data_IF_538267576605
#
_entry.id   IF_538267576605
#
_cell.length_a   1.000
_cell.length_b   1.000
_cell.length_c   1.000
_cell.angle_alpha   90.00
_cell.angle_beta   90.00
_cell.angle_gamma   90.00
#
_symmetry.space_group_name_H-M   'P 1'
#
loop_
_entity.id
_entity.type
_entity.pdbx_description
1 polymer ?
#
# COMPACT_ATOMS: atom_id res chain seq x y z
N UNK A 1 -16.22 -11.30 6.51
CA UNK A 1 -16.70 -10.76 5.17
C UNK A 1 -15.23 -10.36 4.76
N UNK A 2 -14.17 -10.85 3.66
CA UNK A 2 -13.68 -10.52 3.23
C UNK A 2 -13.53 -9.59 1.93
N UNK A 3 -13.96 -8.27 2.35
CA UNK A 3 -15.04 -7.23 1.85
C UNK A 3 -14.10 -6.15 1.03
N UNK A 4 -12.79 -6.37 0.66
CA UNK A 4 -12.02 -5.36 -0.17
C UNK A 4 -10.78 -5.98 -0.02
N UNK A 5 -10.28 -5.98 -1.73
CA UNK A 5 -8.60 -6.63 -2.28
C UNK A 5 -7.86 -4.74 -2.44
N UNK A 6 -7.36 -5.53 -2.41
CA UNK A 6 -5.96 -4.33 -2.15
C UNK A 6 -5.20 -4.01 -3.56
N UNK A 7 -5.04 -2.30 -3.58
CA UNK A 7 -4.20 -1.93 -4.51
C UNK A 7 -2.78 -1.77 -3.98
N UNK A 8 -1.68 -2.69 -4.57
CA UNK A 8 -0.43 -2.50 -4.56
C UNK A 8 0.70 -2.37 -5.27
N UNK A 9 1.15 -1.13 -5.56
CA UNK A 9 2.48 -0.48 -6.29
C UNK A 9 3.42 0.42 -5.64
N UNK A 10 4.06 1.04 -6.39
CA UNK A 10 4.80 1.96 -6.02
C UNK A 10 4.38 3.41 -6.38
N UNK A 11 3.34 3.48 -7.75
CA UNK A 11 3.29 5.34 -8.28
C UNK A 11 2.17 5.97 -6.78
N UNK A 12 2.30 6.52 -6.21
CA UNK A 12 1.19 7.27 -5.40
C UNK A 12 0.24 8.00 -6.17
N UNK A 13 0.00 8.32 -7.42
CA UNK A 13 -1.23 8.14 -8.46
C UNK A 13 -1.85 7.08 -8.67
N UNK A 14 -1.44 6.20 -9.53
CA UNK A 14 -1.77 5.23 -10.37
C UNK A 14 -2.16 4.00 -9.35
N UNK A 15 -1.39 3.85 -8.25
CA UNK A 15 -1.59 2.66 -7.40
C UNK A 15 -2.31 2.73 -5.92
N UNK A 16 -2.01 3.93 -5.15
CA UNK A 16 -2.33 4.46 -4.35
C UNK A 16 -3.40 5.37 -4.56
N UNK A 17 -3.74 6.35 -4.99
CA UNK A 17 -4.67 7.22 -5.20
C UNK A 17 -6.09 6.63 -6.22
N UNK A 18 -5.48 5.88 -7.44
CA UNK A 18 -6.37 4.97 -8.03
C UNK A 18 -7.33 3.85 -7.17
N UNK A 19 -6.26 3.29 -6.48
CA UNK A 19 -6.40 1.86 -5.30
C UNK A 19 -7.81 2.24 -5.18
N UNK A 20 -7.47 3.34 -4.22
CA UNK A 20 -8.40 4.19 -2.92
C UNK A 20 -10.12 4.72 -3.96
N UNK A 21 -9.59 5.02 -5.34
CA UNK A 21 -10.88 5.74 -5.97
C UNK A 21 -11.58 4.57 -6.00
N UNK A 22 -11.03 3.63 -6.65
CA UNK A 22 -11.92 2.29 -6.09
C UNK A 22 -12.46 1.38 -5.27
N UNK A 23 -12.33 1.91 -4.17
CA UNK A 23 -12.56 1.60 -2.64
C UNK A 23 -11.34 0.13 -2.60
N UNK A 24 -10.45 0.28 -3.08
CA UNK A 24 -9.64 -0.54 -2.24
C UNK A 24 -8.71 -0.29 -1.16
N UNK A 25 -8.02 -1.10 -0.55
CA UNK A 25 -7.11 -0.80 1.15
C UNK A 25 -5.90 -0.66 -0.02
N UNK A 26 -4.84 0.45 0.42
CA UNK A 26 -3.62 0.81 -0.37
C UNK A 26 -2.30 0.47 0.27
N UNK A 27 -1.63 -0.20 -0.22
CA UNK A 27 -0.24 -0.37 -0.34
C UNK A 27 0.89 0.05 -0.97
N UNK A 28 1.34 1.19 -0.41
CA UNK A 28 2.63 1.63 -1.14
C UNK A 28 4.00 0.91 -1.11
N UNK A 29 4.73 0.48 -2.17
CA UNK A 29 6.29 0.20 -1.96
C UNK A 29 6.87 1.22 -2.14
N UNK A 30 7.46 1.72 -1.14
CA UNK A 30 8.38 3.29 -1.73
C UNK A 30 9.53 2.74 -2.23
N UNK A 31 10.44 1.80 -1.98
CA UNK A 31 11.53 1.41 -2.57
C UNK A 31 12.61 2.81 -2.09
N UNK A 32 12.15 2.84 -1.01
CA UNK A 32 13.15 4.08 -0.55
C UNK A 32 12.81 5.34 -0.73
N UNK A 33 11.71 5.63 -1.45
CA UNK A 33 11.54 7.03 -1.61
C UNK A 33 10.50 7.40 -0.27
N UNK A 34 10.47 8.73 -0.28
CA UNK A 34 9.78 9.95 0.48
C UNK A 34 8.22 9.45 0.14
N UNK A 35 6.84 9.90 0.81
CA UNK A 35 5.65 9.67 0.08
C UNK A 35 5.59 11.50 -0.15
N UNK A 36 4.92 11.76 -1.37
CA UNK A 36 4.65 13.16 -2.21
C UNK A 36 3.42 13.98 -0.60
N UNK A 37 4.46 14.57 0.52
CA UNK A 37 3.65 15.42 1.51
C UNK A 37 2.12 16.16 0.92
N UNK A 38 1.82 16.49 -0.67
CA UNK A 38 0.24 16.64 -1.13
C UNK A 38 -0.69 16.13 -1.27
N UNK A 39 -0.12 14.25 -0.87
CA UNK A 39 -1.52 13.48 -1.00
C UNK A 39 -1.37 12.95 0.36
N UNK A 40 -2.16 12.18 0.42
CA UNK A 40 -3.23 11.24 1.12
C UNK A 40 -2.63 10.05 1.55
N UNK A 41 -1.77 9.89 2.63
CA UNK A 41 -1.02 8.58 2.89
C UNK A 41 -1.59 7.54 2.53
N UNK A 42 -0.76 6.77 2.14
CA UNK A 42 -1.58 4.75 1.73
C UNK A 42 -2.05 4.16 3.10
N UNK A 43 -2.90 3.48 3.08
CA UNK A 43 -3.33 2.38 4.12
C UNK A 43 -1.87 1.57 5.03
N UNK A 44 -0.84 1.41 4.47
CA UNK A 44 0.19 0.87 4.42
C UNK A 44 1.68 1.45 3.33
N UNK A 45 2.80 1.07 3.86
CA UNK A 45 3.69 1.27 3.28
C UNK A 45 5.52 0.26 3.94
N UNK A 46 5.41 0.32 2.76
CA UNK A 46 6.72 -1.33 2.76
C UNK A 46 7.99 -0.73 2.44
N UNK A 47 9.45 -1.21 2.52
CA UNK A 47 10.01 -0.99 1.10
C UNK A 47 10.19 -1.83 0.18
N UNK A 48 9.52 -2.73 0.20
CA UNK A 48 9.05 -3.86 -0.89
C UNK A 48 8.44 -4.61 -1.47
N UNK A 49 8.51 -5.45 -2.70
CA UNK A 49 7.20 -6.05 -2.39
C UNK A 49 7.20 -7.96 -1.88
N UNK A 50 8.43 -7.85 -0.97
CA UNK A 50 7.95 -9.13 0.00
C UNK A 50 7.56 -8.82 1.32
N UNK A 51 7.82 -7.53 1.66
CA UNK A 51 7.38 -7.21 3.23
C UNK A 51 5.59 -6.84 2.80
N UNK A 52 5.29 -6.55 0.95
CA UNK A 52 4.49 -6.27 1.04
C UNK A 52 3.22 -7.75 1.19
N UNK A 53 4.00 -8.87 0.48
CA UNK A 53 2.94 -10.24 0.72
C UNK A 53 2.93 -10.80 2.39
N UNK A 54 4.18 -10.08 3.28
CA UNK A 54 3.70 -10.74 4.65
C UNK A 54 2.60 -9.98 4.90
N UNK A 55 2.55 -8.29 4.66
CA UNK A 55 1.33 -7.38 5.08
C UNK A 55 0.36 -8.24 4.56
N UNK A 56 -0.24 -9.05 3.24
CA UNK A 56 -1.20 -9.41 3.29
C UNK A 56 -1.51 -10.60 3.69
N UNK A 57 -0.68 -11.64 4.29
CA UNK A 57 -0.38 -12.99 4.87
C UNK A 57 -1.32 -12.65 6.32
N UNK A 58 -1.31 -11.11 6.77
CA UNK A 58 -1.40 -10.63 8.10
C UNK A 58 -0.29 -11.31 8.94
N UNK A 59 1.20 -11.27 8.18
CA UNK A 59 2.05 -11.31 9.38
C UNK A 59 2.96 -10.34 9.54
N UNK A 60 2.51 -9.91 10.58
CA UNK A 60 2.66 -8.30 11.02
C UNK A 60 4.60 -8.33 11.20
N UNK A 61 5.05 -7.70 10.57
CA UNK A 61 6.84 -7.66 10.48
C UNK A 61 7.74 -6.68 11.92
N UNK A 62 6.56 -6.68 12.96
CA UNK A 62 6.36 -5.75 13.96
C UNK A 62 6.06 -6.35 15.25
N UNK A 63 5.44 -7.24 15.43
CA UNK A 63 5.63 -8.01 16.51
C UNK A 63 6.64 -9.19 17.17
#
# INVERSE_FOLDING_TARGET
>A
MLGGGWAIGDSPVLDVEGGRAAGLATLWVSRGMDWPAKLTPPDRTVRDVVAAVHVLRGEDPGR
#
